data_IF_790585225097
#
_entry.id   IF_790585225097
#
_cell.length_a   1.000
_cell.length_b   1.000
_cell.length_c   1.000
_cell.angle_alpha   90.00
_cell.angle_beta   90.00
_cell.angle_gamma   90.00
#
_symmetry.space_group_name_H-M   'P 1'
#
loop_
_entity.id
_entity.type
_entity.pdbx_description
1 polymer ?
#
# COMPACT_ATOMS: atom_id res chain seq x y z
N UNK A 1 16.55 12.98 -16.61
CA UNK A 1 16.10 12.28 -17.40
C UNK A 1 15.64 10.76 -17.00
N UNK A 2 14.05 10.30 -17.15
CA UNK A 2 13.19 9.27 -17.76
C UNK A 2 12.36 10.15 -16.41
N UNK A 3 11.40 10.43 -16.79
CA UNK A 3 9.81 10.74 -16.35
C UNK A 3 9.21 10.37 -17.08
N UNK A 4 9.51 10.33 -18.39
CA UNK A 4 8.12 9.56 -19.42
C UNK A 4 7.90 8.16 -19.48
N UNK A 5 9.46 7.12 -19.11
CA UNK A 5 9.13 5.80 -19.12
C UNK A 5 7.95 5.46 -18.04
N UNK A 6 7.63 6.00 -17.15
CA UNK A 6 6.96 5.66 -16.18
C UNK A 6 5.16 5.58 -16.21
N UNK A 7 4.96 6.63 -17.33
CA UNK A 7 3.48 6.99 -17.54
C UNK A 7 2.92 5.72 -18.74
N UNK A 8 4.27 5.56 -19.91
CA UNK A 8 3.83 4.62 -20.81
C UNK A 8 3.47 3.14 -20.88
N UNK A 9 4.82 2.85 -19.77
CA UNK A 9 4.82 1.12 -19.15
C UNK A 9 2.99 0.45 -18.58
N UNK A 10 2.96 1.74 -17.68
CA UNK A 10 1.70 1.38 -17.25
C UNK A 10 0.25 2.02 -17.59
N UNK A 11 0.33 2.25 -18.36
CA UNK A 11 -0.89 3.06 -18.75
C UNK A 11 -1.48 1.81 -20.04
N UNK A 12 -0.77 1.15 -20.39
CA UNK A 12 -1.59 -0.57 -21.02
C UNK A 12 -1.76 -1.30 -20.10
N UNK A 13 -1.40 -1.65 -18.99
CA UNK A 13 -1.86 -2.94 -18.38
C UNK A 13 -2.97 -2.39 -17.00
N UNK A 14 -3.21 -0.99 -17.53
CA UNK A 14 -4.70 -0.67 -16.57
C UNK A 14 -5.44 -0.68 -17.41
N UNK A 15 -5.60 -1.06 -19.07
CA UNK A 15 -6.34 -0.75 -19.99
C UNK A 15 -6.77 -2.39 -20.07
N UNK A 16 -6.14 -3.53 -19.72
CA UNK A 16 -6.05 -4.65 -19.89
C UNK A 16 -7.55 -5.48 -18.50
N UNK A 17 -7.18 -4.86 -17.45
CA UNK A 17 -7.85 -5.78 -16.32
C UNK A 17 -9.06 -4.98 -15.98
N UNK A 18 -9.87 -3.36 -16.54
CA UNK A 18 -10.86 -3.16 -16.73
C UNK A 18 -12.12 -3.80 -17.98
N UNK A 19 -11.16 -4.55 -18.63
CA UNK A 19 -12.03 -5.04 -20.23
C UNK A 19 -12.90 -6.61 -20.09
N UNK A 20 -12.63 -7.11 -18.98
CA UNK A 20 -12.95 -8.34 -19.28
C UNK A 20 -14.37 -8.62 -17.69
N UNK A 21 -14.73 -7.76 -17.00
CA UNK A 21 -16.10 -7.88 -15.71
C UNK A 21 -17.11 -7.31 -16.44
N UNK A 22 -17.22 -6.99 -17.91
CA UNK A 22 -18.22 -6.29 -17.95
C UNK A 22 -19.48 -7.16 -18.97
N UNK A 23 -19.97 -8.26 -18.47
CA UNK A 23 -21.29 -8.61 -18.23
C UNK A 23 -21.98 -9.81 -17.50
N UNK A 24 -23.12 -8.91 -16.77
CA UNK A 24 -24.26 -9.55 -15.76
C UNK A 24 -24.34 -9.12 -14.52
N UNK A 25 -24.96 -7.89 -14.51
CA UNK A 25 -26.03 -7.44 -13.65
C UNK A 25 -26.82 -6.12 -13.82
N UNK A 26 -27.79 -6.11 -14.29
CA UNK A 26 -28.51 -4.98 -14.23
C UNK A 26 -28.69 -4.67 -12.90
N UNK A 27 -28.61 -2.73 -12.67
CA UNK A 27 -28.87 -1.95 -11.38
C UNK A 27 -28.32 -1.57 -10.39
N UNK A 28 -27.71 -2.90 -9.76
CA UNK A 28 -26.99 -2.78 -8.57
C UNK A 28 -25.34 -2.15 -8.79
N UNK A 29 -24.44 -2.16 -9.84
CA UNK A 29 -23.37 -2.35 -10.75
C UNK A 29 -23.66 -0.85 -10.84
N UNK A 30 -24.40 -0.28 -11.54
CA UNK A 30 -24.43 1.34 -11.83
C UNK A 30 -23.97 2.33 -10.44
N UNK A 31 -24.34 2.31 -9.30
CA UNK A 31 -23.75 2.42 -8.26
C UNK A 31 -22.38 2.32 -7.94
N UNK A 32 -22.03 0.75 -8.22
CA UNK A 32 -20.58 0.91 -7.70
C UNK A 32 -19.53 1.36 -8.97
N UNK A 33 -20.43 1.39 -9.80
CA UNK A 33 -19.37 2.20 -10.76
C UNK A 33 -19.04 3.92 -10.78
N UNK A 34 -19.72 4.37 -9.89
CA UNK A 34 -19.75 5.72 -9.59
C UNK A 34 -18.51 6.27 -8.08
N UNK A 35 -18.65 5.38 -8.09
CA UNK A 35 -17.32 5.26 -6.82
C UNK A 35 -15.62 4.24 -7.53
N UNK A 36 -14.94 5.13 -8.00
CA UNK A 36 -13.69 4.51 -7.91
C UNK A 36 -13.27 4.64 -6.94
N UNK A 37 -13.06 3.71 -5.75
CA UNK A 37 -12.23 3.71 -4.81
C UNK A 37 -11.07 4.02 -4.84
N UNK A 38 -10.31 4.85 -4.30
CA UNK A 38 -9.08 5.76 -4.44
C UNK A 38 -8.19 4.97 -4.38
N UNK A 39 -6.79 4.48 -5.19
CA UNK A 39 -5.55 3.93 -4.95
C UNK A 39 -5.14 4.26 -3.88
N UNK A 40 -4.38 3.90 -2.41
CA UNK A 40 -3.51 4.28 -1.68
C UNK A 40 -2.56 3.28 -1.66
N UNK A 41 -1.11 4.12 -2.02
CA UNK A 41 0.31 3.45 -2.21
C UNK A 41 1.37 3.93 -0.76
N UNK A 42 1.28 2.63 0.02
CA UNK A 42 2.41 3.11 0.60
C UNK A 42 3.87 2.59 0.19
N UNK A 43 4.81 3.30 0.12
CA UNK A 43 5.90 3.24 -0.01
C UNK A 43 6.96 3.12 1.20
N UNK A 44 8.27 2.80 1.04
CA UNK A 44 9.30 2.42 1.82
C UNK A 44 10.35 1.68 0.62
N UNK A 45 11.44 1.88 1.57
CA UNK A 45 12.99 1.29 0.62
C UNK A 45 12.79 -0.50 0.53
N UNK A 46 12.75 -1.36 1.57
CA UNK A 46 13.04 -2.18 1.07
C UNK A 46 11.41 -3.24 0.99
N UNK A 47 10.32 -2.76 1.09
CA UNK A 47 9.31 -3.64 1.31
C UNK A 47 8.96 -4.62 1.68
N UNK A 48 9.68 -5.07 2.95
CA UNK A 48 10.10 -6.44 3.51
C UNK A 48 8.71 -6.15 5.08
N UNK A 49 8.68 -5.06 5.85
CA UNK A 49 8.33 -4.30 6.99
C UNK A 49 7.17 -3.00 6.63
N UNK A 50 6.99 -1.86 7.12
CA UNK A 50 6.85 -1.14 7.42
C UNK A 50 5.49 -1.05 6.32
N UNK A 51 5.45 -1.06 4.84
CA UNK A 51 4.50 -1.04 3.73
C UNK A 51 3.97 -1.83 4.11
N UNK A 52 4.17 -3.48 4.27
CA UNK A 52 4.03 -4.02 4.09
C UNK A 52 2.41 -4.64 5.13
N UNK A 53 2.92 -3.71 6.36
CA UNK A 53 2.23 -3.88 7.35
C UNK A 53 0.75 -2.65 7.36
N UNK A 54 1.42 -1.88 6.79
CA UNK A 54 0.74 -0.41 6.17
C UNK A 54 -0.70 -1.06 5.12
N UNK A 55 -0.18 -2.03 4.17
CA UNK A 55 -1.09 -2.27 2.90
C UNK A 55 -1.94 -3.42 3.62
N UNK A 56 -1.27 -4.42 4.66
CA UNK A 56 -2.33 -5.21 5.57
C UNK A 56 -3.49 -4.31 6.33
N UNK A 57 -3.27 -3.55 7.24
CA UNK A 57 -4.06 -2.59 7.78
C UNK A 57 -4.86 -1.41 7.02
N UNK A 58 -4.31 -1.49 5.71
CA UNK A 58 -4.92 -0.70 4.67
C UNK A 58 -5.99 -1.29 4.55
N UNK A 59 -6.04 -2.83 3.82
CA UNK A 59 -7.06 -3.67 3.65
C UNK A 59 -7.98 -3.87 4.70
N UNK A 60 -7.66 -4.15 6.00
CA UNK A 60 -8.73 -4.03 7.13
C UNK A 60 -9.64 -3.14 7.38
N UNK A 61 -8.96 -1.67 7.26
CA UNK A 61 -9.66 -0.70 7.72
C UNK A 61 -10.55 0.09 6.66
N UNK A 62 -9.88 -0.09 4.90
CA UNK A 62 -10.06 0.69 4.25
C UNK A 62 -11.19 -0.21 3.37
N UNK A 63 -11.93 -1.59 3.40
CA UNK A 63 -12.31 -2.04 2.78
C UNK A 63 -13.67 -1.25 2.39
N UNK A 64 -14.41 -0.80 1.34
CA UNK A 64 -14.82 -0.43 0.93
C UNK A 64 -15.17 1.44 0.80
N UNK A 65 -13.78 1.57 1.12
CA UNK A 65 -13.17 3.33 1.02
C UNK A 65 -12.14 3.24 0.47
N UNK A 66 -11.00 2.79 0.15
CA UNK A 66 -10.15 2.39 -0.69
C UNK A 66 -9.37 1.21 -0.91
N UNK A 67 -8.82 1.08 -2.18
CA UNK A 67 -8.34 -0.21 -2.75
C UNK A 67 -6.69 0.55 -1.84
N UNK A 68 -5.72 -0.17 -1.73
CA UNK A 68 -4.30 -0.12 -1.05
C UNK A 68 -3.41 -1.22 -1.88
N UNK A 69 -1.89 -1.37 -2.07
CA UNK A 69 -1.10 -1.72 -2.36
C UNK A 69 0.26 -1.26 -1.45
N UNK A 70 1.34 -1.79 -1.55
CA UNK A 70 2.25 -1.02 -1.31
C UNK A 70 3.37 -1.89 -1.55
N UNK A 71 4.88 -0.93 -2.00
CA UNK A 71 6.25 -1.40 -2.49
C UNK A 71 7.18 -0.18 -2.49
N UNK A 72 8.56 -1.08 -3.00
CA UNK A 72 9.78 -0.71 -2.61
C UNK A 72 10.59 -0.13 -3.27
N UNK A 73 11.68 0.71 -3.29
CA UNK A 73 12.66 0.97 -4.03
C UNK A 73 13.57 0.19 -4.21
N UNK A 74 13.83 -0.48 -3.32
CA UNK A 74 14.61 -1.66 -3.72
C UNK A 74 14.32 -2.73 -2.40
N UNK A 75 13.03 -3.82 -3.09
CA UNK A 75 12.50 -4.52 -2.46
C UNK A 75 13.13 -5.86 -2.16
N UNK A 76 13.16 -6.62 -0.88
CA UNK A 76 13.66 -7.93 -0.37
C UNK A 76 12.82 -8.79 -1.25
N UNK A 77 13.62 -9.89 -0.95
CA UNK A 77 12.79 -11.03 -1.50
C UNK A 77 11.60 -12.18 -0.54
N UNK A 78 11.37 -11.46 0.57
CA UNK A 78 10.37 -11.89 1.34
C UNK A 78 9.88 -10.47 2.35
N UNK A 79 8.86 -10.84 2.98
CA UNK A 79 8.53 -9.91 4.47
C UNK A 79 9.34 -10.43 5.07
N UNK A 80 9.66 -9.28 6.30
CA UNK A 80 10.36 -9.68 7.86
C UNK A 80 9.26 -10.59 8.33
N UNK A 81 10.10 -11.95 8.77
CA UNK A 81 9.86 -12.82 9.78
C UNK A 81 9.47 -12.97 10.92
N UNK A 82 9.63 -11.45 11.62
CA UNK A 82 9.05 -10.93 12.83
C UNK A 82 7.76 -10.03 12.75
N UNK A 83 7.64 -9.33 11.44
CA UNK A 83 6.68 -8.52 11.05
C UNK A 83 5.27 -9.51 10.75
N UNK A 84 5.48 -10.75 9.99
CA UNK A 84 4.70 -11.91 9.64
C UNK A 84 4.06 -12.65 11.42
N UNK A 85 5.00 -13.00 12.05
CA UNK A 85 4.18 -13.33 13.26
C UNK A 85 3.83 -12.53 13.71
N UNK A 86 4.34 -10.88 14.19
CA UNK A 86 3.34 -10.21 15.29
C UNK A 86 2.26 -9.71 14.42
N UNK A 87 1.95 -9.72 13.06
CA UNK A 87 0.38 -9.61 12.45
C UNK A 87 -0.20 -10.74 12.41
N UNK A 88 0.04 -11.74 12.97
CA UNK A 88 -0.49 -12.97 12.68
C UNK A 88 -0.45 -13.28 14.29
N UNK A 89 0.01 -12.88 15.53
CA UNK A 89 -0.13 -12.77 16.69
C UNK A 89 -1.72 -11.96 17.09
N UNK A 90 -1.32 -10.68 16.55
CA UNK A 90 -1.95 -9.51 17.09
C UNK A 90 -2.86 -9.61 16.38
N UNK A 91 -3.41 -9.96 15.19
CA UNK A 91 -4.62 -9.35 14.09
C UNK A 91 -5.35 -10.53 13.62
N UNK A 92 -4.46 -11.49 13.59
CA UNK A 92 -4.56 -12.73 12.79
C UNK A 92 -5.38 -13.24 11.62
N UNK A 93 -4.09 -12.26 10.96
CA UNK A 93 -4.09 -11.78 9.22
C UNK A 93 -2.18 -12.66 8.88
N UNK A 94 -2.67 -13.85 8.41
CA UNK A 94 -0.92 -13.94 7.59
C UNK A 94 -1.07 -13.41 6.03
N UNK A 95 0.18 -12.52 6.43
CA UNK A 95 0.23 -11.72 5.00
C UNK A 95 0.65 -12.57 3.40
N UNK A 96 1.07 -13.25 4.59
CA UNK A 96 1.76 -14.23 2.62
C UNK A 96 1.09 -14.55 2.07
N UNK A 97 -0.32 -14.95 2.39
CA UNK A 97 -1.36 -15.07 1.68
C UNK A 97 -1.75 -14.69 0.96
N UNK A 98 -2.11 -13.20 0.49
CA UNK A 98 -1.63 -12.24 -0.14
C UNK A 98 -1.23 -10.98 -0.93
N UNK A 99 0.37 -10.99 -0.04
CA UNK A 99 1.13 -10.18 -0.57
C UNK A 99 2.64 -10.00 -0.29
N UNK A 100 3.62 -9.47 -0.94
CA UNK A 100 4.80 -10.50 -1.24
C UNK A 100 5.32 -8.82 -1.29
N UNK A 101 6.96 -8.64 -1.30
CA UNK A 101 7.80 -7.62 -1.47
C UNK A 101 7.49 -6.95 -3.18
N UNK A 102 7.36 -6.03 -3.41
CA UNK A 102 7.03 -5.84 -4.82
C UNK A 102 8.08 -4.53 -5.41
N UNK A 103 8.69 -4.30 -6.14
CA UNK A 103 9.35 -2.59 -6.95
C UNK A 103 7.82 -1.55 -6.90
N UNK A 104 8.60 -0.41 -6.91
CA UNK A 104 7.04 0.34 -7.36
C UNK A 104 6.95 0.43 -8.99
N UNK A 105 7.73 -0.21 -9.63
CA UNK A 105 7.60 -0.69 -10.67
C UNK A 105 6.24 -1.34 -11.50
N UNK A 106 6.22 -2.11 -10.24
CA UNK A 106 4.87 -3.42 -10.33
C UNK A 106 3.31 -2.66 -9.57
N UNK A 107 3.20 -1.74 -9.24
CA UNK A 107 2.27 -1.10 -8.82
C UNK A 107 1.70 -0.56 -9.83
N UNK A 108 0.04 -0.45 -9.64
CA UNK A 108 -0.62 0.62 -10.29
C UNK A 108 -0.20 1.87 -10.08
N UNK A 109 -0.61 3.32 -10.83
CA UNK A 109 -0.58 4.36 -10.45
C UNK A 109 -1.59 5.03 -9.35
N UNK A 110 -1.22 4.81 -8.23
CA UNK A 110 -1.87 5.39 -6.76
C UNK A 110 -2.43 6.99 -6.91
N UNK A 111 -3.46 7.07 -6.46
CA UNK A 111 -4.24 8.66 -6.51
C UNK A 111 -3.68 8.78 -4.76
N UNK A 112 -3.37 8.25 -3.97
CA UNK A 112 -2.76 8.52 -3.09
C UNK A 112 -1.69 8.08 -2.41
N UNK A 113 -0.09 9.06 -2.24
CA UNK A 113 1.27 7.95 -2.04
C UNK A 113 1.53 8.35 -0.34
N UNK A 114 1.60 7.24 0.09
CA UNK A 114 2.35 7.34 1.19
C UNK A 114 3.78 7.09 1.39
N UNK A 115 4.51 7.81 1.54
CA UNK A 115 6.04 7.41 2.21
C UNK A 115 6.00 6.80 4.25
N UNK A 116 6.50 5.51 3.99
CA UNK A 116 7.01 5.26 5.18
C UNK A 116 8.03 5.97 6.19
N UNK A 117 8.67 6.97 5.96
CA UNK A 117 9.61 7.87 6.52
C UNK A 117 11.03 6.87 5.53
N UNK A 118 11.10 7.23 4.54
CA UNK A 118 12.62 6.59 3.72
C UNK A 118 13.33 7.89 3.83
N UNK A 119 14.68 7.92 4.56
CA UNK A 119 15.55 8.84 4.92
C UNK A 119 16.49 9.10 3.72
N UNK A 120 16.71 8.78 3.03
CA UNK A 120 17.89 9.66 2.30
C UNK A 120 17.32 7.92 0.19
N UNK A 121 17.19 8.72 -0.68
CA UNK A 121 16.66 8.49 -1.81
C UNK A 121 15.35 7.79 -1.47
N UNK A 122 14.14 8.36 -1.41
CA UNK A 122 12.45 7.77 -1.84
C UNK A 122 12.66 8.14 -3.15
N UNK A 123 11.93 7.66 -3.99
CA UNK A 123 12.18 7.68 -5.45
C UNK A 123 11.51 8.67 -6.05
N UNK A 124 11.76 9.48 -6.72
CA UNK A 124 10.66 10.29 -7.30
C UNK A 124 9.76 9.49 -8.03
N UNK A 125 8.28 9.37 -7.72
CA UNK A 125 7.43 8.49 -8.28
C UNK A 125 6.36 9.47 -9.51
N UNK A 126 7.28 10.27 -10.02
CA UNK A 126 6.62 11.28 -10.82
C UNK A 126 5.74 12.88 -10.39
N UNK A 127 5.74 12.70 -8.71
CA UNK A 127 4.86 13.56 -8.77
C UNK A 127 5.77 13.05 -6.80
N UNK A 128 5.20 14.59 -5.95
CA UNK A 128 5.13 13.92 -4.89
C UNK A 128 4.07 13.28 -3.82
N UNK A 129 4.87 12.28 -2.50
CA UNK A 129 4.42 12.28 -1.52
C UNK A 129 2.64 13.17 -0.90
N UNK A 130 1.91 12.53 -1.00
CA UNK A 130 0.58 13.22 -0.09
C UNK A 130 0.82 13.14 1.05
N UNK A 131 1.50 11.83 1.95
CA UNK A 131 2.09 12.36 3.39
C UNK A 131 3.07 11.19 3.25
N UNK A 132 4.19 11.54 4.31
CA UNK A 132 5.65 11.34 4.80
C UNK A 132 4.94 11.04 6.41
N UNK A 133 4.88 9.48 6.75
CA UNK A 133 4.26 9.22 7.83
C UNK A 133 5.93 9.43 8.71
N UNK A 134 6.60 9.42 8.38
CA UNK A 134 8.10 9.61 8.97
C UNK A 134 8.48 8.40 10.71
N UNK A 135 7.79 6.99 9.89
CA UNK A 135 8.06 5.71 10.67
C UNK A 135 9.59 5.40 10.95
N UNK A 136 10.18 5.33 12.40
CA UNK A 136 11.49 4.65 12.26
C UNK A 136 11.34 3.34 12.04
N UNK A 137 12.66 3.06 11.33
CA UNK A 137 12.31 1.08 10.90
C UNK A 137 13.00 0.70 11.91
N UNK A 138 12.01 -0.65 12.21
CA UNK A 138 11.88 -1.52 13.62
C UNK A 138 13.12 -2.92 12.75
N UNK A 139 13.54 -2.86 11.72
CA UNK A 139 14.19 -3.83 11.19
C UNK A 139 15.28 -3.60 12.42
N UNK A 140 16.59 -4.77 12.51
CA UNK A 140 17.42 -5.12 13.38
C UNK A 140 17.22 -4.87 14.94
N UNK A 141 15.79 -4.02 15.34
CA UNK A 141 15.83 -3.39 16.41
C UNK A 141 15.17 -4.28 17.35
N UNK A 142 14.63 -5.72 17.52
CA UNK A 142 14.32 -6.66 18.10
C UNK A 142 12.50 -5.98 18.24
N UNK A 143 12.01 -7.29 19.01
CA UNK A 143 10.58 -7.32 18.79
C UNK A 143 9.83 -5.64 19.25
N UNK A 144 10.27 -4.93 20.08
CA UNK A 144 9.33 -3.71 20.59
C UNK A 144 9.71 -2.93 19.46
N UNK A 145 10.73 -2.84 19.16
CA UNK A 145 10.41 -1.56 17.69
C UNK A 145 9.50 -2.15 16.79
N UNK A 146 9.17 -3.43 16.81
CA UNK A 146 8.05 -3.85 15.23
C UNK A 146 6.69 -3.37 16.34
N UNK A 147 6.52 -4.01 17.53
CA UNK A 147 5.13 -3.54 18.43
C UNK A 147 5.11 -2.02 18.04
N UNK A 148 6.22 -1.25 18.15
CA UNK A 148 5.60 0.21 18.49
C UNK A 148 5.50 0.82 17.08
N UNK A 149 6.20 0.48 15.86
CA UNK A 149 5.73 0.55 14.54
C UNK A 149 4.40 -0.08 13.72
N UNK A 150 3.77 -0.85 14.44
CA UNK A 150 2.64 -1.59 14.01
C UNK A 150 1.38 -0.84 15.07
N UNK A 151 1.86 -0.98 16.04
CA UNK A 151 0.75 0.39 16.85
C UNK A 151 1.02 1.81 15.67
N UNK A 152 1.84 2.20 15.73
CA UNK A 152 1.81 3.96 15.15
C UNK A 152 1.27 3.66 13.50
N UNK A 153 1.44 2.62 12.89
CA UNK A 153 1.14 2.23 11.34
C UNK A 153 -0.44 2.39 11.66
N UNK A 154 -1.01 1.23 12.29
CA UNK A 154 -2.28 0.92 13.23
C UNK A 154 -3.37 2.36 13.01
N UNK A 155 -2.65 3.52 13.76
CA UNK A 155 -3.16 4.59 14.09
C UNK A 155 -3.33 5.62 12.88
N UNK A 156 -2.12 5.56 12.29
CA UNK A 156 -1.79 6.30 10.72
C UNK A 156 -2.88 5.97 10.01
N UNK A 157 -3.21 4.48 9.79
CA UNK A 157 -4.14 3.86 8.66
C UNK A 157 -5.91 4.59 9.23
N UNK A 158 -5.92 3.72 10.13
CA UNK A 158 -7.37 4.04 10.80
C UNK A 158 -7.33 5.83 10.94
N UNK A 159 -6.70 6.33 10.75
CA UNK A 159 -6.99 8.23 10.16
C UNK A 159 -7.42 8.10 9.37
N UNK A 160 -6.40 7.31 8.23
CA UNK A 160 -6.46 7.60 6.77
C UNK A 160 -8.13 7.42 6.36
N UNK A 161 -8.42 6.49 6.61
CA UNK A 161 -9.55 6.03 6.58
C UNK A 161 -10.72 6.48 7.07
N UNK A 162 -10.68 7.42 7.91
CA UNK A 162 -11.86 8.40 8.53
C UNK A 162 -11.45 9.61 7.72
N UNK A 163 -10.55 9.66 7.10
CA UNK A 163 -10.14 11.17 6.42
C UNK A 163 -11.44 10.55 5.22
N UNK A 164 -10.57 9.89 4.38
CA UNK A 164 -11.66 9.14 3.48
C UNK A 164 -13.06 8.88 3.46
N UNK A 165 -13.40 8.15 4.35
CA UNK A 165 -14.68 8.38 4.63
C UNK A 165 -15.64 10.11 4.71
N UNK A 166 -15.16 10.83 4.56
CA UNK A 166 -15.35 12.01 5.02
C UNK A 166 -15.61 12.45 3.49
N UNK A 167 -14.85 12.29 2.11
CA UNK A 167 -14.91 12.84 1.57
C UNK A 167 -15.72 12.18 0.10
#
# INVERSE_FOLDING_TARGET
>A
MHCKEWDDANSELFKESHNEAVHKNSCKSRLYELISASLVAFICTHNACRSQIAETLGRKYGARLFECCSAGTEPETAIDPTALRLMKKLYHIDMEEKQFPKSIHQIPRPDILISMGCIKGCPWMGRPFDEDWQLEDPAGKGEEAFLSAIHEIDMKVQTLAEKLKKR
#
